data_IF_476291297844
#
_entry.id   IF_476291297844
#
_cell.length_a   1.000
_cell.length_b   1.000
_cell.length_c   1.000
_cell.angle_alpha   90.00
_cell.angle_beta   90.00
_cell.angle_gamma   90.00
#
_symmetry.space_group_name_H-M   'P 1'
#
loop_
_entity.id
_entity.type
_entity.pdbx_description
1 polymer ?
#
# COMPACT_ATOMS: atom_id res chain seq x y z
N UNK A 1 3.80 -11.77 -14.86
CA UNK A 1 4.25 -10.15 -14.30
C UNK A 1 3.49 -8.99 -14.81
N UNK A 2 2.72 -8.27 -13.95
CA UNK A 2 2.34 -7.24 -14.80
C UNK A 2 2.48 -5.78 -13.81
N UNK A 3 2.74 -4.66 -14.18
CA UNK A 3 3.88 -3.63 -13.35
C UNK A 3 3.04 -1.64 -14.05
N UNK A 4 2.50 -1.58 -13.30
CA UNK A 4 1.86 -0.48 -13.82
C UNK A 4 0.77 -0.40 -14.58
N UNK A 5 0.39 -1.64 -14.16
CA UNK A 5 -1.33 -1.89 -15.04
C UNK A 5 -2.33 -2.88 -13.82
N UNK A 6 -3.14 -2.62 -14.21
CA UNK A 6 -4.46 -3.18 -12.81
C UNK A 6 -5.68 -3.90 -13.90
N UNK A 7 -5.70 -5.07 -13.31
CA UNK A 7 -6.72 -5.57 -14.82
C UNK A 7 -7.98 -4.84 -14.33
N UNK A 8 -8.89 -4.92 -14.99
CA UNK A 8 -10.45 -4.31 -14.73
C UNK A 8 -11.49 -5.39 -15.89
N UNK A 9 -12.43 -6.30 -14.99
CA UNK A 9 -13.28 -7.05 -15.75
C UNK A 9 -14.27 -6.16 -16.44
N UNK A 10 -14.72 -6.34 -17.85
CA UNK A 10 -15.66 -5.84 -18.56
C UNK A 10 -16.85 -6.32 -18.97
N UNK A 11 -18.37 -5.29 -19.10
CA UNK A 11 -19.32 -5.51 -18.45
C UNK A 11 -19.90 -6.33 -19.77
N UNK A 12 -20.65 -7.25 -19.36
CA UNK A 12 -21.57 -8.28 -20.35
C UNK A 12 -21.51 -7.66 -21.90
N UNK A 13 -21.57 -8.31 -23.14
CA UNK A 13 -21.31 -7.89 -23.90
C UNK A 13 -20.04 -6.48 -24.92
N UNK A 14 -18.76 -6.55 -23.96
CA UNK A 14 -17.66 -6.16 -23.99
C UNK A 14 -17.11 -7.30 -25.23
N UNK A 15 -16.17 -6.58 -26.15
CA UNK A 15 -15.40 -7.60 -27.00
C UNK A 15 -14.13 -8.50 -26.23
N UNK A 16 -13.96 -7.84 -25.10
CA UNK A 16 -12.80 -8.67 -24.37
C UNK A 16 -13.34 -8.63 -22.67
N UNK A 17 -13.34 -9.96 -21.83
CA UNK A 17 -14.05 -9.78 -20.74
C UNK A 17 -12.87 -9.26 -19.66
N UNK A 18 -11.67 -8.99 -20.27
CA UNK A 18 -10.96 -8.24 -19.12
C UNK A 18 -10.50 -7.07 -20.31
N UNK A 19 -10.02 -6.01 -19.21
CA UNK A 19 -9.29 -5.09 -20.04
C UNK A 19 -7.80 -4.46 -18.70
N UNK A 20 -6.70 -3.94 -19.26
CA UNK A 20 -5.48 -3.55 -18.68
C UNK A 20 -5.57 -1.94 -18.67
N UNK A 21 -5.94 -1.61 -17.40
CA UNK A 21 -5.63 -0.62 -17.19
C UNK A 21 -4.43 0.66 -16.56
N UNK A 22 -4.25 1.04 -17.16
CA UNK A 22 -2.98 2.44 -16.71
C UNK A 22 -3.02 2.95 -15.09
N UNK A 23 -2.20 2.33 -14.51
CA UNK A 23 -2.23 2.86 -13.28
C UNK A 23 -1.95 4.26 -13.32
N UNK A 24 -2.39 4.81 -12.44
CA UNK A 24 -2.59 6.44 -12.16
C UNK A 24 -1.38 7.25 -11.91
N UNK A 25 -1.04 8.08 -12.94
CA UNK A 25 0.50 8.46 -12.51
C UNK A 25 0.03 9.69 -11.20
N UNK A 26 1.18 10.46 -10.81
CA UNK A 26 1.45 11.19 -10.49
C UNK A 26 2.07 13.04 -10.22
N UNK A 27 1.16 13.26 -9.77
CA UNK A 27 1.46 15.15 -10.24
C UNK A 27 1.98 15.66 -8.72
N UNK A 28 2.79 16.50 -8.48
CA UNK A 28 3.03 17.40 -7.15
C UNK A 28 2.22 18.01 -7.24
N UNK A 29 1.78 17.58 -5.71
CA UNK A 29 0.43 18.64 -4.73
C UNK A 29 0.92 19.78 -4.21
N UNK A 30 2.10 19.43 -3.54
CA UNK A 30 2.41 20.75 -2.57
C UNK A 30 3.87 19.92 -1.83
N UNK A 31 4.85 20.66 -1.39
CA UNK A 31 5.56 19.98 -0.55
C UNK A 31 5.46 20.59 0.71
N UNK A 32 6.35 19.96 1.91
CA UNK A 32 6.30 19.62 3.41
C UNK A 32 7.38 19.47 4.19
N UNK A 33 7.79 20.60 4.41
CA UNK A 33 9.17 20.56 5.22
C UNK A 33 10.33 20.15 4.67
N UNK A 34 11.29 19.65 4.76
CA UNK A 34 12.88 19.24 4.13
C UNK A 34 12.81 17.57 4.26
N UNK A 35 12.36 17.10 5.46
CA UNK A 35 12.33 14.81 4.96
C UNK A 35 11.76 14.65 4.23
N UNK A 36 11.91 13.30 4.04
CA UNK A 36 10.86 12.67 3.25
C UNK A 36 9.13 12.14 3.80
N UNK A 37 7.96 12.31 2.91
CA UNK A 37 6.92 12.19 3.56
C UNK A 37 6.85 10.61 4.12
N UNK A 38 6.62 10.25 5.64
CA UNK A 38 6.99 9.58 6.77
C UNK A 38 5.54 8.69 6.97
N UNK A 39 3.90 9.56 7.04
CA UNK A 39 3.16 8.92 7.52
C UNK A 39 2.31 10.42 7.01
N UNK A 40 0.62 10.12 6.84
CA UNK A 40 0.06 11.08 6.65
C UNK A 40 -1.40 10.67 7.21
N UNK A 41 -2.49 11.50 7.86
CA UNK A 41 -3.67 11.43 8.72
C UNK A 41 -4.71 12.56 8.03
N UNK A 42 -5.83 12.18 7.16
CA UNK A 42 -6.99 12.84 7.53
C UNK A 42 -7.90 12.56 9.09
N UNK A 43 -7.70 13.62 9.76
CA UNK A 43 -8.77 13.72 11.02
C UNK A 43 -9.23 14.76 11.01
N UNK A 44 -10.87 15.02 11.10
CA UNK A 44 -12.04 15.81 10.82
C UNK A 44 -11.88 16.65 9.76
N UNK A 45 -11.36 16.46 9.03
CA UNK A 45 -11.05 17.24 7.73
C UNK A 45 -10.06 17.95 7.67
N UNK A 46 -9.13 17.44 8.89
CA UNK A 46 -7.74 18.01 8.59
C UNK A 46 -6.69 17.20 8.60
N UNK A 47 -6.06 17.93 7.37
CA UNK A 47 -5.20 17.18 6.75
C UNK A 47 -3.35 17.18 7.67
N UNK A 48 -3.16 16.03 8.56
CA UNK A 48 -1.60 16.42 9.05
C UNK A 48 -0.87 15.21 8.35
N UNK A 49 0.92 15.64 8.46
CA UNK A 49 1.59 15.50 7.64
C UNK A 49 3.01 15.15 8.65
N UNK A 50 3.26 14.02 8.34
CA UNK A 50 4.80 13.66 9.11
C UNK A 50 6.22 13.88 7.83
N UNK A 51 7.07 14.92 7.70
CA UNK A 51 7.61 15.38 6.96
C UNK A 51 8.81 15.02 7.79
N UNK A 52 9.82 13.67 7.46
CA UNK A 52 11.16 13.67 8.50
C UNK A 52 10.87 13.37 9.72
N UNK A 53 11.12 14.42 10.34
CA UNK A 53 10.89 14.49 12.16
C UNK A 53 9.50 15.62 12.44
N UNK A 54 8.94 16.22 11.71
CA UNK A 54 8.43 16.91 12.51
C UNK A 54 6.91 16.72 11.74
N UNK A 55 5.95 17.23 12.53
CA UNK A 55 4.49 17.35 12.00
C UNK A 55 3.72 18.68 11.87
N UNK A 56 3.13 18.28 10.97
CA UNK A 56 2.48 19.62 10.00
C UNK A 56 1.29 19.37 9.71
N UNK A 57 0.85 20.30 9.83
CA UNK A 57 -1.50 20.54 8.99
C UNK A 57 -0.76 21.33 7.49
N UNK A 58 -1.58 21.09 6.97
CA UNK A 58 -1.26 21.59 5.31
C UNK A 58 -3.06 21.65 4.98
N UNK A 59 -3.31 22.97 4.89
CA UNK A 59 -4.81 23.25 4.74
C UNK A 59 -5.09 23.13 2.90
N UNK A 60 -6.35 22.86 2.56
CA UNK A 60 -6.51 22.69 0.94
C UNK A 60 -6.02 23.57 -0.02
N UNK A 61 -5.75 24.61 0.99
CA UNK A 61 -5.14 26.27 -0.22
C UNK A 61 -3.43 25.85 -0.24
N UNK A 62 -3.29 24.53 0.40
CA UNK A 62 -1.78 24.29 0.39
C UNK A 62 -0.87 25.10 1.41
N UNK A 63 -1.46 25.29 2.09
CA UNK A 63 -1.06 26.56 3.53
C UNK A 63 -0.28 25.22 4.09
N UNK A 64 1.20 25.40 4.69
CA UNK A 64 1.76 24.43 5.46
C UNK A 64 2.27 24.82 6.55
N UNK A 65 1.57 24.71 7.77
CA UNK A 65 1.95 24.85 9.26
C UNK A 65 2.76 23.65 10.48
N UNK A 66 4.12 24.16 10.37
CA UNK A 66 4.47 23.68 11.30
C UNK A 66 3.51 23.05 12.98
N UNK A 67 3.05 22.06 13.56
CA UNK A 67 3.02 21.77 14.92
C UNK A 67 3.68 21.34 15.82
N UNK A 68 4.89 20.48 15.53
CA UNK A 68 5.65 20.27 16.81
C UNK A 68 6.91 19.52 16.00
N UNK A 69 7.90 19.24 17.00
CA UNK A 69 9.54 18.92 16.22
C UNK A 69 9.77 17.37 17.34
N UNK A 70 9.77 15.84 16.54
CA UNK A 70 10.26 14.94 17.33
C UNK A 70 11.39 15.31 17.40
N UNK A 71 11.84 14.01 19.14
CA UNK A 71 13.59 14.20 19.26
C UNK A 71 14.39 12.66 18.22
N UNK A 72 13.75 12.31 18.03
CA UNK A 72 14.07 10.97 17.55
C UNK A 72 13.57 10.88 15.94
N UNK A 73 14.47 10.46 15.09
CA UNK A 73 14.55 10.02 13.55
C UNK A 73 13.79 8.32 13.38
N UNK A 74 13.25 7.86 14.18
CA UNK A 74 12.74 6.40 14.26
C UNK A 74 11.41 6.86 13.03
N UNK A 75 11.10 5.53 12.89
CA UNK A 75 9.51 5.55 11.71
C UNK A 75 8.18 5.94 12.49
N UNK A 76 7.36 6.72 12.63
CA UNK A 76 6.76 7.30 13.08
C UNK A 76 5.35 6.49 13.16
N UNK A 77 4.30 6.10 13.45
CA UNK A 77 2.91 5.71 13.58
C UNK A 77 2.04 6.98 14.36
N UNK A 78 0.98 7.37 13.39
CA UNK A 78 -0.02 8.03 13.64
C UNK A 78 -1.40 7.28 13.94
N UNK A 79 -2.27 8.36 14.69
CA UNK A 79 -3.57 7.23 14.98
C UNK A 79 -3.84 9.06 15.78
N UNK A 80 -5.67 9.14 15.93
CA UNK A 80 -5.85 10.03 16.85
C UNK A 80 -7.12 9.74 17.38
N UNK A 81 -7.69 10.48 18.56
CA UNK A 81 -9.01 10.15 19.30
C UNK A 81 -9.66 11.70 18.29
N UNK A 82 -10.49 11.61 19.47
CA UNK A 82 -11.68 12.79 19.28
C UNK A 82 -11.30 13.93 18.85
N UNK A 83 -9.92 14.35 19.15
CA UNK A 83 -9.48 16.07 19.49
C UNK A 83 -7.99 16.31 19.73
N UNK A 84 -7.22 14.84 20.09
CA UNK A 84 -5.39 14.88 19.90
C UNK A 84 -5.09 14.17 18.60
N UNK A 85 -4.18 14.09 18.27
CA UNK A 85 -3.01 13.54 17.38
C UNK A 85 -2.57 12.85 18.18
N UNK A 86 -1.92 11.49 17.54
CA UNK A 86 -1.13 10.66 18.70
C UNK A 86 0.54 10.33 17.81
N UNK A 87 1.44 10.62 17.53
CA UNK A 87 2.71 9.82 17.47
C UNK A 87 3.32 9.26 18.22
N UNK A 88 3.48 7.90 17.50
CA UNK A 88 4.90 6.92 18.25
C UNK A 88 5.57 6.54 17.27
N UNK A 89 6.69 6.51 17.91
CA UNK A 89 7.98 5.89 17.07
C UNK A 89 8.88 4.96 17.86
N UNK A 90 8.59 3.80 18.76
CA UNK A 90 9.12 2.95 19.18
C UNK A 90 9.99 3.49 20.48
N UNK A 91 10.25 4.76 20.72
CA UNK A 91 10.73 5.00 22.21
C UNK A 91 10.36 6.30 22.40
N UNK A 92 9.47 7.42 21.81
CA UNK A 92 8.55 8.02 23.04
C UNK A 92 7.25 8.22 22.01
N UNK A 93 5.94 9.05 22.70
CA UNK A 93 4.84 9.53 21.87
C UNK A 93 4.98 10.98 22.36
N UNK A 94 3.98 11.53 21.11
CA UNK A 94 4.11 12.72 21.04
C UNK A 94 2.54 13.22 20.64
N UNK A 95 1.96 14.10 21.21
CA UNK A 95 0.47 14.63 21.25
C UNK A 95 0.37 15.95 20.32
N UNK A 96 -0.36 15.94 19.70
CA UNK A 96 -0.88 17.77 19.10
C UNK A 96 -2.42 17.22 19.58
N UNK A 97 -2.87 18.23 20.52
CA UNK A 97 -4.20 18.90 20.77
C UNK A 97 -4.76 19.58 20.30
N UNK A 98 -5.79 19.50 19.42
CA UNK A 98 -6.52 20.42 18.16
C UNK A 98 -7.18 21.23 19.08
N UNK A 99 -7.66 21.77 20.53
CA UNK A 99 -8.11 22.44 20.64
C UNK A 99 -7.22 23.45 21.95
N UNK A 100 -6.47 22.74 22.66
CA UNK A 100 -5.73 23.50 23.31
C UNK A 100 -4.13 23.79 22.18
N UNK A 101 -4.01 23.56 20.83
CA UNK A 101 -3.59 23.84 20.24
C UNK A 101 -1.97 23.86 20.74
N UNK A 102 -1.47 23.11 21.25
CA UNK A 102 -0.05 22.35 21.71
C UNK A 102 0.41 21.07 21.16
N UNK A 103 1.64 20.92 20.90
CA UNK A 103 2.21 20.25 20.66
C UNK A 103 3.54 19.27 22.00
N UNK A 104 3.31 18.54 22.64
CA UNK A 104 3.18 18.25 23.79
C UNK A 104 4.30 16.55 23.70
N UNK A 105 5.53 16.26 24.39
CA UNK A 105 5.73 14.69 24.36
C UNK A 105 5.00 13.94 25.68
N UNK A 106 5.09 13.09 25.45
CA UNK A 106 4.48 12.31 26.55
C UNK A 106 5.58 12.19 27.60
N UNK A 107 5.13 12.77 28.79
CA UNK A 107 6.30 11.98 29.93
C UNK A 107 5.70 11.64 31.58
N UNK A 108 4.42 10.97 31.05
CA UNK A 108 3.61 9.99 31.81
C UNK A 108 4.94 8.97 32.37
N UNK A 109 4.67 8.48 33.52
CA UNK A 109 5.73 7.47 33.77
C UNK A 109 4.65 6.12 34.14
N UNK A 110 3.52 6.06 33.22
CA UNK A 110 3.02 4.78 32.82
C UNK A 110 3.01 5.04 31.42
N UNK A 111 3.30 5.62 30.65
CA UNK A 111 3.54 5.38 29.41
C UNK A 111 4.82 4.62 28.94
N UNK A 112 4.93 3.65 28.01
CA UNK A 112 6.09 3.34 27.70
C UNK A 112 6.35 3.25 25.97
N UNK A 113 8.00 3.00 25.71
CA UNK A 113 7.83 3.06 24.54
C UNK A 113 6.96 1.90 23.63
N UNK A 114 6.68 2.70 22.53
CA UNK A 114 5.40 2.20 21.08
C UNK A 114 5.50 2.52 19.75
N UNK A 115 5.81 1.06 18.99
CA UNK A 115 5.99 1.33 17.36
C UNK A 115 4.61 1.79 16.82
N UNK A 116 3.32 1.26 17.56
CA UNK A 116 2.00 1.04 17.02
C UNK A 116 1.00 1.66 18.05
N UNK A 117 -0.02 2.27 17.32
CA UNK A 117 -1.34 2.76 17.92
C UNK A 117 -2.89 2.91 17.22
N UNK A 118 -3.47 2.53 17.65
CA UNK A 118 -5.22 2.53 17.20
C UNK A 118 -5.57 2.89 18.33
N UNK A 119 -6.92 3.75 17.83
CA UNK A 119 -8.20 4.14 18.66
C UNK A 119 -9.75 3.04 18.75
N UNK A 120 -10.06 2.85 19.95
CA UNK A 120 -10.97 2.31 19.91
C UNK A 120 -11.71 2.77 21.26
N UNK A 121 -13.40 3.06 20.47
CA UNK A 121 -14.33 3.00 22.18
C UNK A 121 -13.76 4.51 23.35
N UNK A 122 -12.76 5.30 22.91
CA UNK A 122 -12.68 6.23 23.66
C UNK A 122 -11.21 6.10 24.38
N UNK A 123 -10.52 5.21 24.09
CA UNK A 123 -8.60 4.69 24.04
C UNK A 123 -8.07 4.76 23.47
N UNK A 124 -6.68 5.15 23.23
CA UNK A 124 -5.52 5.10 22.71
C UNK A 124 -5.33 3.82 22.93
N UNK A 125 -4.83 2.91 21.84
CA UNK A 125 -4.31 1.60 22.37
C UNK A 125 -3.12 1.23 22.01
N UNK A 126 -1.94 0.81 22.81
CA UNK A 126 -0.40 0.96 22.48
C UNK A 126 0.18 -0.46 22.38
N UNK A 127 0.98 -1.33 21.50
CA UNK A 127 1.64 -2.04 21.96
C UNK A 127 3.06 -2.00 22.64
N UNK A 128 3.41 -2.81 23.64
CA UNK A 128 4.78 -2.20 23.92
C UNK A 128 5.96 -2.60 23.99
N UNK A 129 7.03 -2.15 23.55
CA UNK A 129 7.70 -2.16 22.33
C UNK A 129 8.75 -3.25 23.38
N UNK A 130 8.76 -4.43 22.08
CA UNK A 130 9.71 -5.95 22.59
C UNK A 130 9.00 -6.60 23.36
N UNK A 131 7.44 -6.75 23.34
CA UNK A 131 6.90 -7.60 24.76
C UNK A 131 5.61 -7.90 24.20
N UNK A 132 4.92 -8.93 24.77
CA UNK A 132 3.67 -9.27 23.87
C UNK A 132 2.47 -8.21 25.42
N UNK A 133 3.08 -7.48 26.07
CA UNK A 133 2.21 -6.19 26.54
C UNK A 133 1.35 -5.13 25.71
N UNK A 134 0.15 -4.90 26.00
CA UNK A 134 -0.26 -3.77 25.56
C UNK A 134 -0.60 -2.85 26.72
N UNK A 135 -0.93 -1.45 26.70
CA UNK A 135 -1.18 -0.67 27.55
C UNK A 135 -2.19 0.26 27.08
N UNK A 136 -3.26 1.06 27.44
CA UNK A 136 -4.25 2.30 27.31
C UNK A 136 -3.98 3.27 27.87
N UNK A 137 -4.33 3.96 26.98
CA UNK A 137 -4.24 5.53 27.62
C UNK A 137 -5.77 5.65 28.52
N UNK A 138 -5.68 7.11 29.45
CA UNK A 138 -7.42 7.35 30.10
C UNK A 138 -8.24 7.30 28.64
N UNK A 139 -9.66 7.50 28.85
CA UNK A 139 -10.57 7.63 28.47
C UNK A 139 -10.49 9.65 27.73
N UNK A 140 -10.19 9.41 25.80
CA UNK A 140 -10.04 10.71 25.02
C UNK A 140 -8.76 11.60 26.05
N UNK A 141 -8.15 11.20 26.70
CA UNK A 141 -7.13 11.97 27.12
C UNK A 141 -5.93 11.41 26.57
N UNK A 142 -4.89 11.17 25.86
CA UNK A 142 -3.39 10.71 25.21
C UNK A 142 -2.46 11.12 26.12
N UNK A 143 -2.30 12.24 26.77
CA UNK A 143 -1.28 12.52 28.29
C UNK A 143 -1.43 11.71 29.23
N UNK A 144 -2.66 11.35 29.46
CA UNK A 144 -2.38 10.43 31.48
C UNK A 144 -2.74 9.02 31.30
N UNK A 145 -2.34 8.02 31.55
CA UNK A 145 -2.31 6.61 31.63
C UNK A 145 -1.99 6.20 32.97
N UNK A 146 -2.95 5.46 33.53
CA UNK A 146 -2.99 4.48 34.64
C UNK A 146 -2.28 3.35 34.68
N UNK A 147 -1.65 3.09 35.90
CA UNK A 147 -0.52 2.12 36.15
C UNK A 147 -1.34 0.60 35.77
N UNK A 148 -2.32 0.91 35.84
CA UNK A 148 -3.49 -0.76 36.13
C UNK A 148 -3.94 -0.70 34.38
N UNK A 149 -3.70 -0.04 33.50
CA UNK A 149 -4.07 -0.20 32.40
C UNK A 149 -3.36 -0.62 31.58
N UNK A 150 -2.89 -1.98 31.69
CA UNK A 150 -2.30 -2.58 30.74
C UNK A 150 -3.09 -4.23 31.19
N UNK A 151 -2.11 -4.82 29.70
CA UNK A 151 -2.87 -6.49 29.66
C UNK A 151 -1.40 -7.07 28.88
N UNK A 152 -1.72 -8.46 28.67
CA UNK A 152 -0.53 -9.13 28.17
C UNK A 152 -1.30 -10.18 26.93
N UNK A 153 -1.09 -9.89 25.46
CA UNK A 153 -1.30 -10.99 24.82
C UNK A 153 -1.09 -12.40 25.75
N UNK A 154 -2.35 -13.06 25.22
CA UNK A 154 -2.53 -14.57 26.54
C UNK A 154 -2.18 -15.94 25.52
N UNK A 155 -1.86 -15.97 24.20
CA UNK A 155 -1.92 -16.89 23.71
C UNK A 155 -0.54 -17.79 23.64
N UNK A 156 0.32 -17.22 23.42
CA UNK A 156 1.55 -17.51 23.44
C UNK A 156 3.00 -16.50 24.07
N UNK A 157 2.52 -15.87 24.87
CA UNK A 157 3.84 -14.51 25.24
C UNK A 157 4.50 -14.13 24.03
N UNK A 158 3.93 -13.90 23.24
CA UNK A 158 4.23 -13.51 21.77
C UNK A 158 4.47 -11.81 21.77
N UNK A 159 5.42 -11.45 20.71
CA UNK A 159 5.62 -10.20 20.69
C UNK A 159 5.02 -9.07 20.25
N UNK A 160 4.21 -8.31 20.42
CA UNK A 160 3.11 -7.32 19.67
C UNK A 160 4.04 -6.37 18.60
N UNK A 161 3.84 -6.98 17.11
CA UNK A 161 4.22 -6.29 16.47
C UNK A 161 3.13 -4.95 15.43
N UNK A 162 2.33 -4.98 15.98
CA UNK A 162 1.19 -3.94 15.56
C UNK A 162 -0.48 -4.30 16.45
N UNK A 163 -0.85 -3.12 16.53
CA UNK A 163 -2.12 -2.93 18.04
C UNK A 163 -3.19 -2.30 16.21
N UNK A 164 -3.91 -2.84 15.81
CA UNK A 164 -5.26 -2.47 15.10
C UNK A 164 -6.62 -2.40 15.62
N UNK A 165 -7.32 -1.55 15.08
CA UNK A 165 -8.80 -1.69 15.66
C UNK A 165 -9.83 -1.51 14.11
N UNK A 166 -10.53 -2.70 14.26
CA UNK A 166 -11.82 -2.24 13.29
C UNK A 166 -12.59 -2.08 14.12
N UNK A 167 -14.12 -2.31 13.75
CA UNK A 167 -15.50 -1.74 13.79
C UNK A 167 -15.67 -1.97 15.43
N UNK A 168 -15.42 -2.99 15.53
CA UNK A 168 -15.88 -3.95 16.90
C UNK A 168 -14.47 -4.58 17.76
N UNK A 169 -13.45 -4.44 17.20
CA UNK A 169 -12.49 -5.01 18.09
C UNK A 169 -11.23 -4.68 18.45
N UNK A 170 -10.69 -5.00 19.15
CA UNK A 170 -8.71 -4.61 18.94
C UNK A 170 -7.97 -6.01 18.59
N UNK A 171 -7.13 -5.26 17.45
CA UNK A 171 -5.97 -6.71 17.03
C UNK A 171 -4.95 -6.53 17.56
N UNK A 172 -4.55 -7.73 18.64
CA UNK A 172 -3.35 -7.75 19.00
C UNK A 172 -2.19 -8.95 17.63
N UNK A 173 -1.58 -8.13 17.12
CA UNK A 173 -0.95 -8.61 16.24
C UNK A 173 0.94 -9.35 16.60
N UNK A 174 1.09 -10.52 16.66
CA UNK A 174 2.31 -10.87 17.36
C UNK A 174 2.72 -11.37 15.85
N UNK A 175 4.07 -11.50 16.73
CA UNK A 175 5.26 -12.56 15.49
C UNK A 175 4.77 -14.47 15.07
N UNK A 176 3.63 -14.71 15.86
CA UNK A 176 3.27 -16.07 15.55
C UNK A 176 1.60 -16.19 15.77
N UNK A 177 0.95 -14.84 16.14
CA UNK A 177 -0.40 -15.33 16.60
C UNK A 177 -1.21 -13.60 16.27
N UNK A 178 -2.42 -13.61 16.25
CA UNK A 178 -3.82 -12.92 15.88
C UNK A 178 -4.24 -13.11 17.26
N UNK A 179 -4.71 -12.39 17.84
CA UNK A 179 -5.69 -11.85 19.07
C UNK A 179 -6.88 -10.83 19.01
N UNK A 180 -7.81 -11.20 18.67
CA UNK A 180 -9.15 -10.10 18.52
C UNK A 180 -9.72 -10.42 20.32
N UNK A 181 -9.46 -8.32 20.41
CA UNK A 181 -10.05 -8.36 22.20
C UNK A 181 -11.11 -6.93 22.15
N UNK A 182 -12.28 -7.78 22.68
CA UNK A 182 -13.11 -6.67 22.42
C UNK A 182 -13.52 -5.89 23.64
N UNK A 183 -14.22 -4.77 23.77
CA UNK A 183 -14.44 -4.53 24.73
C UNK A 183 -15.86 -4.94 25.88
N UNK A 184 -15.43 -4.91 26.91
CA UNK A 184 -15.98 -5.94 27.82
C UNK A 184 -16.96 -4.53 28.79
N UNK A 185 -16.61 -3.43 28.80
CA UNK A 185 -17.40 -2.59 29.56
C UNK A 185 -16.91 -2.36 30.44
N UNK A 186 -15.69 -2.68 31.21
CA UNK A 186 -14.99 -3.04 32.73
C UNK A 186 -14.47 -1.58 33.08
N UNK A 187 -15.09 -0.99 34.30
CA UNK A 187 -14.34 0.42 34.40
C UNK A 187 -13.24 0.28 35.31
N UNK A 188 -12.59 -1.01 35.67
CA UNK A 188 -11.26 -0.93 36.28
C UNK A 188 -10.20 -1.94 35.39
N UNK A 189 -8.93 -0.73 34.86
CA UNK A 189 -7.86 -1.50 34.38
C UNK A 189 -8.13 -1.74 33.01
N UNK A 190 -7.75 -2.50 32.11
CA UNK A 190 -8.33 -2.75 30.70
C UNK A 190 -9.39 -2.87 30.42
N UNK A 191 -10.14 -2.29 29.35
CA UNK A 191 -11.72 -2.53 29.19
C UNK A 191 -11.98 -3.82 28.64
N UNK A 192 -10.61 -3.77 27.40
CA UNK A 192 -10.39 -5.22 26.65
C UNK A 192 -10.58 -6.80 26.62
N UNK A 193 -10.75 -7.64 26.75
CA UNK A 193 -10.92 -9.08 26.72
C UNK A 193 -10.84 -9.36 25.61
N UNK A 194 -9.75 -11.34 25.80
CA UNK A 194 -9.84 -11.83 24.63
C UNK A 194 -11.35 -12.05 24.13
N UNK A 195 -11.09 -12.49 22.83
CA UNK A 195 -12.55 -13.19 22.47
C UNK A 195 -12.04 -14.56 21.82
N UNK A 196 -12.60 -15.76 22.97
CA UNK A 196 -12.46 -16.64 23.18
C UNK A 196 -12.55 -17.57 21.94
N UNK A 197 -11.71 -18.41 21.09
CA UNK A 197 -11.57 -19.59 19.99
C UNK A 197 -11.88 -18.04 18.74
N UNK A 198 -11.39 -17.14 18.63
CA UNK A 198 -11.20 -16.02 17.44
C UNK A 198 -10.00 -15.73 17.17
N UNK A 199 -8.77 -16.21 17.84
CA UNK A 199 -7.49 -16.35 17.71
C UNK A 199 -7.21 -16.94 17.02
N UNK A 200 -5.91 -16.75 15.96
CA UNK A 200 -5.17 -17.31 15.22
C UNK A 200 -4.14 -17.67 15.30
N UNK A 201 -3.36 -18.89 14.77
CA UNK A 201 -1.99 -19.27 15.35
C UNK A 201 -1.09 -19.07 14.07
N UNK A 202 -1.22 -18.05 13.39
CA UNK A 202 -0.83 -16.67 12.26
C UNK A 202 -0.34 -15.64 12.97
N UNK A 203 1.16 -14.91 12.58
CA UNK A 203 1.17 -13.78 13.18
C UNK A 203 1.87 -12.86 12.35
N UNK A 204 2.62 -11.82 12.14
CA UNK A 204 2.49 -10.74 11.45
C UNK A 204 4.45 -10.90 11.18
N UNK A 205 5.60 -10.51 10.07
CA UNK A 205 6.59 -10.82 9.66
C UNK A 205 7.13 -9.12 9.48
N UNK A 206 6.13 -8.13 9.72
CA UNK A 206 6.60 -6.83 9.87
C UNK A 206 5.35 -6.21 10.04
N UNK A 207 5.23 -5.55 11.16
CA UNK A 207 3.81 -4.81 12.14
C UNK A 207 3.16 -3.87 11.10
N UNK A 208 4.14 -3.37 9.83
CA UNK A 208 3.92 -1.87 9.49
C UNK A 208 3.09 -2.57 7.88
N UNK A 209 3.22 -4.17 7.71
CA UNK A 209 2.49 -4.40 6.61
C UNK A 209 1.27 -4.11 6.79
N UNK A 210 0.79 -4.38 8.43
CA UNK A 210 -0.77 -4.85 9.07
C UNK A 210 -1.70 -3.38 8.62
N UNK A 211 -2.45 -3.76 8.00
CA UNK A 211 -3.74 -2.31 7.78
C UNK A 211 -4.72 -2.85 7.56
N UNK A 212 -5.75 -2.25 8.98
CA UNK A 212 -7.56 -2.03 8.68
C UNK A 212 -7.90 -1.38 7.91
N UNK A 213 -9.09 -2.05 6.98
CA UNK A 213 -9.94 -1.07 6.32
C UNK A 213 -11.29 -1.88 6.06
N UNK A 214 -12.32 -1.01 5.75
CA UNK A 214 -13.58 -1.52 5.78
C UNK A 214 -14.44 -2.93 5.26
N UNK A 215 -12.73 -3.31 4.16
CA UNK A 215 -13.06 -4.81 3.34
C UNK A 215 -12.27 -5.64 4.59
N UNK A 216 -11.40 -5.37 5.32
CA UNK A 216 -11.21 -6.12 6.88
C UNK A 216 -9.44 -5.56 7.09
N UNK A 217 -8.62 -6.53 7.78
CA UNK A 217 -7.38 -6.32 7.72
C UNK A 217 -6.53 -6.91 6.75
N UNK A 218 -5.32 -6.80 6.32
CA UNK A 218 -4.80 -7.31 5.06
C UNK A 218 -3.31 -7.00 5.88
N UNK A 219 -2.47 -8.32 5.65
CA UNK A 219 -1.13 -8.09 6.33
C UNK A 219 0.03 -9.57 5.62
N UNK A 220 1.27 -9.25 5.85
CA UNK A 220 2.23 -9.69 5.52
C UNK A 220 2.74 -10.94 6.62
N UNK A 221 1.83 -12.17 6.51
CA UNK A 221 2.16 -13.19 7.42
C UNK A 221 3.94 -13.74 7.94
N UNK A 222 3.80 -14.28 8.94
CA UNK A 222 4.67 -14.66 9.89
C UNK A 222 5.99 -16.02 9.25
N UNK A 223 4.89 -16.57 7.41
CA UNK A 223 5.58 -17.04 6.70
C UNK A 223 5.46 -16.75 5.35
N UNK A 224 5.91 -15.19 5.48
CA UNK A 224 5.99 -15.07 4.65
C UNK A 224 5.28 -15.07 3.32
N UNK A 225 3.66 -14.72 3.58
CA UNK A 225 2.86 -15.40 2.63
C UNK A 225 1.92 -13.92 3.13
N UNK A 226 1.20 -13.54 1.99
CA UNK A 226 -0.01 -12.46 2.00
C UNK A 226 -1.34 -12.91 2.56
N UNK A 227 -1.72 -11.99 3.81
CA UNK A 227 -3.56 -12.20 3.89
C UNK A 227 -4.24 -11.48 3.95
N UNK A 228 -5.53 -12.01 4.00
CA UNK A 228 -6.55 -11.29 4.19
C UNK A 228 -7.61 -11.69 5.09
N UNK A 229 -8.05 -11.13 6.15
CA UNK A 229 -8.63 -11.29 7.56
C UNK A 229 -9.85 -10.54 7.60
N UNK A 230 -10.99 -11.43 6.83
CA UNK A 230 -12.35 -11.00 6.79
C UNK A 230 -12.96 -11.58 7.66
N UNK A 231 -13.63 -11.27 9.07
CA UNK A 231 -13.36 -12.01 9.86
C UNK A 231 -12.47 -12.64 10.83
N UNK A 232 -12.81 -13.93 11.14
CA UNK A 232 -11.63 -14.24 12.38
C UNK A 232 -10.77 -14.99 11.76
N UNK A 233 -10.56 -15.68 10.57
CA UNK A 233 -10.08 -16.43 9.75
C UNK A 233 -9.23 -15.85 8.64
N UNK A 234 -7.66 -15.92 8.83
CA UNK A 234 -6.88 -15.13 7.56
C UNK A 234 -6.66 -15.89 6.67
N UNK A 235 -7.38 -15.13 5.63
CA UNK A 235 -7.22 -16.19 4.00
C UNK A 235 -5.81 -15.57 3.55
N UNK A 236 -5.04 -16.57 2.87
CA UNK A 236 -4.03 -16.32 2.04
C UNK A 236 -4.27 -16.12 0.54
N UNK A 237 -3.86 -14.90 0.69
CA UNK A 237 -4.39 -14.68 -1.00
C UNK A 237 -2.75 -14.16 -1.72
N UNK A 238 -1.89 -14.78 -1.25
CA UNK A 238 -0.79 -14.68 -2.46
C UNK A 238 -0.49 -15.76 -3.12
N UNK A 239 -0.57 -15.77 -4.65
CA UNK A 239 -0.02 -16.65 -5.47
C UNK A 239 0.86 -17.34 -5.30
N UNK A 240 1.26 -18.77 -5.76
CA UNK A 240 2.47 -19.42 -5.41
C UNK A 240 3.78 -18.66 -6.57
N UNK A 241 3.79 -18.10 -6.98
CA UNK A 241 4.61 -17.03 -7.73
C UNK A 241 5.19 -16.27 -6.68
N UNK A 242 4.20 -14.91 -6.14
CA UNK A 242 4.85 -14.31 -4.91
C UNK A 242 5.31 -14.82 -3.71
N UNK A 243 4.61 -16.06 -3.35
CA UNK A 243 4.73 -17.09 -2.07
C UNK A 243 6.16 -17.18 -2.17
N UNK A 244 6.52 -17.91 -3.73
CA UNK A 244 7.88 -18.67 -3.46
C UNK A 244 9.00 -17.01 -3.67
N UNK A 245 8.46 -16.34 -4.43
CA UNK A 245 9.40 -14.93 -4.22
C UNK A 245 9.60 -14.40 -2.98
N UNK A 246 8.39 -14.08 -2.07
CA UNK A 246 8.95 -13.91 -0.75
C UNK A 246 9.45 -14.84 0.55
N UNK A 247 9.45 -16.16 0.07
CA UNK A 247 9.95 -16.92 1.26
C UNK A 247 11.58 -16.67 0.37
N UNK A 248 11.88 -16.47 -0.37
CA UNK A 248 13.25 -16.20 -0.77
C UNK A 248 14.17 -15.19 -0.29
N UNK A 249 13.48 -14.10 0.55
CA UNK A 249 14.08 -13.00 0.81
C UNK A 249 14.37 -13.24 2.36
N UNK A 250 15.27 -13.15 2.75
CA UNK A 250 15.75 -13.21 4.31
C UNK A 250 15.13 -12.48 5.35
N UNK A 251 15.12 -11.08 4.94
CA UNK A 251 14.76 -10.12 5.93
C UNK A 251 12.98 -9.48 5.41
N UNK A 252 12.43 -9.24 6.04
CA UNK A 252 11.22 -8.56 5.33
C UNK A 252 10.39 -7.85 6.71
N UNK A 253 11.00 -7.63 8.03
CA UNK A 253 10.53 -6.55 8.51
C UNK A 253 10.65 -5.24 8.59
N UNK A 254 11.02 -4.60 7.29
CA UNK A 254 10.85 -3.35 6.97
C UNK A 254 9.61 -2.98 5.97
N UNK A 255 9.17 -4.14 6.03
CA UNK A 255 7.64 -4.53 5.23
C UNK A 255 6.46 -3.16 5.21
N UNK A 256 5.88 -2.35 4.85
CA UNK A 256 4.50 -1.75 5.25
C UNK A 256 3.79 -1.52 3.50
N UNK A 257 2.80 -1.59 4.60
CA UNK A 257 1.43 -1.33 3.17
C UNK A 257 0.79 -0.53 3.81
N UNK A 258 -0.10 0.20 2.97
CA UNK A 258 -1.31 1.02 3.15
C UNK A 258 -2.87 0.66 2.09
N UNK A 259 -4.10 1.02 2.14
CA UNK A 259 -5.13 0.60 1.29
C UNK A 259 -5.23 1.67 0.80
N UNK A 260 -5.42 2.04 -0.27
CA UNK A 260 -5.90 3.20 -1.33
C UNK A 260 -7.41 2.12 -2.21
N UNK A 261 -8.52 3.59 -1.72
CA UNK A 261 -9.66 3.72 -3.18
C UNK A 261 -9.18 4.71 -4.34
N UNK A 262 -9.20 4.01 -5.62
CA UNK A 262 -9.28 4.64 -7.07
C UNK A 262 -10.24 4.37 -7.86
N UNK A 263 -10.96 5.17 -8.21
CA UNK A 263 -11.93 4.69 -9.19
C UNK A 263 -13.08 3.85 -9.19
N UNK A 264 -13.00 3.76 -7.40
CA UNK A 264 -14.08 2.62 -7.17
C UNK A 264 -13.33 1.25 -6.99
N UNK A 265 -12.27 1.17 -7.56
CA UNK A 265 -11.56 -0.22 -6.98
C UNK A 265 -10.47 0.57 -5.58
N UNK A 266 -10.45 -0.99 -4.90
CA UNK A 266 -9.68 -0.70 -3.05
C UNK A 266 -8.06 -1.74 -3.89
N UNK A 267 -7.10 -1.17 -3.37
CA UNK A 267 -5.94 -1.88 -3.33
C UNK A 267 -5.47 -1.80 -2.02
N UNK A 268 -4.75 -2.98 -2.18
CA UNK A 268 -3.95 -3.11 -0.75
C UNK A 268 -2.33 -2.59 -1.49
N UNK A 269 -1.55 -2.36 -0.70
CA UNK A 269 -0.39 -1.74 -1.52
C UNK A 269 0.80 -2.34 -0.17
N UNK A 270 1.84 -3.32 -0.56
CA UNK A 270 2.31 -3.97 -0.12
C UNK A 270 4.06 -3.57 -0.77
N UNK A 271 4.65 -3.03 -0.05
CA UNK A 271 6.28 -2.44 -0.27
C UNK A 271 7.30 -2.85 0.42
N UNK A 272 8.18 -3.57 0.07
CA UNK A 272 9.63 -4.31 0.84
C UNK A 272 10.78 -3.38 -0.37
N UNK A 273 10.91 -2.66 0.65
CA UNK A 273 12.23 -1.07 0.00
C UNK A 273 13.53 -1.83 -0.19
N UNK A 274 13.96 -2.86 0.87
CA UNK A 274 15.12 -3.26 1.26
C UNK A 274 15.36 -4.65 -0.40
N UNK A 275 14.33 -5.28 -0.72
CA UNK A 275 14.07 -5.72 -1.77
C UNK A 275 13.63 -5.36 -2.80
N UNK A 276 13.18 -3.72 -3.22
CA UNK A 276 13.01 -2.91 -4.43
C UNK A 276 11.70 -3.45 -4.74
N UNK A 277 10.52 -3.50 -4.24
CA UNK A 277 10.00 -4.01 -4.76
C UNK A 277 8.04 -4.05 -4.09
N UNK A 278 7.11 -3.60 -4.87
CA UNK A 278 6.07 -3.31 -4.48
C UNK A 278 4.63 -4.43 -5.18
N UNK A 279 4.09 -4.80 -4.17
CA UNK A 279 3.09 -5.87 -4.63
C UNK A 279 1.87 -4.89 -4.65
N UNK A 280 0.71 -4.79 -5.25
CA UNK A 280 -0.62 -4.43 -5.11
C UNK A 280 -1.75 -5.46 -5.26
N UNK A 281 -2.50 -5.81 -4.68
CA UNK A 281 -3.14 -6.77 -4.31
C UNK A 281 -5.06 -5.68 -4.67
N UNK A 282 -5.44 -6.45 -5.59
CA UNK A 282 -7.15 -5.71 -5.83
C UNK A 282 -8.18 -6.86 -5.48
N UNK A 283 -8.78 -6.85 -4.24
CA UNK A 283 -9.53 -7.60 -3.34
C UNK A 283 -10.96 -7.70 -4.80
N UNK A 284 -11.25 -7.14 -5.63
CA UNK A 284 -12.89 -6.95 -6.52
C UNK A 284 -11.97 -8.13 -7.83
N UNK A 285 -10.77 -8.16 -8.05
CA UNK A 285 -10.45 -8.79 -9.20
C UNK A 285 -9.90 -10.02 -8.64
N UNK A 286 -9.47 -9.95 -7.41
CA UNK A 286 -8.70 -11.04 -6.84
C UNK A 286 -7.11 -11.13 -7.95
N UNK A 287 -6.67 -10.25 -7.94
CA UNK A 287 -5.73 -10.17 -8.50
C UNK A 287 -4.90 -9.22 -8.69
N UNK A 288 -3.37 -9.54 -8.70
CA UNK A 288 -2.06 -9.15 -8.49
C UNK A 288 -1.67 -8.09 -9.42
N UNK A 289 -0.65 -7.04 -8.92
CA UNK A 289 -0.15 -6.44 -9.85
C UNK A 289 1.22 -5.77 -9.18
N UNK A 290 2.15 -4.77 -9.59
CA UNK A 290 3.07 -4.49 -9.00
C UNK A 290 3.36 -2.83 -9.77
N UNK A 291 3.55 -2.23 -8.65
CA UNK A 291 3.80 -0.78 -8.87
C UNK A 291 5.57 -0.53 -8.91
N UNK A 292 6.33 0.05 -10.04
CA UNK A 292 7.16 0.64 -9.79
C UNK A 292 7.88 1.60 -9.97
N UNK A 293 8.22 2.66 -9.43
CA UNK A 293 8.69 4.10 -10.21
C UNK A 293 10.16 3.51 -10.65
N UNK A 294 10.12 5.18 -11.59
CA UNK A 294 11.59 5.29 -12.36
C UNK A 294 12.68 4.62 -11.73
N UNK A 295 13.60 3.54 -12.05
CA UNK A 295 14.75 3.40 -11.88
C UNK A 295 14.75 2.67 -10.01
N UNK A 296 13.33 2.70 -9.43
CA UNK A 296 13.61 2.00 -8.54
C UNK A 296 13.19 0.84 -7.75
N UNK A 297 12.56 0.13 -8.48
CA UNK A 297 12.14 -1.08 -8.73
C UNK A 297 10.73 -1.23 -7.63
N UNK A 298 10.77 -0.48 -6.76
CA UNK A 298 9.41 0.16 -6.48
C UNK A 298 8.80 0.96 -6.09
N UNK A 299 7.43 1.05 -5.87
CA UNK A 299 6.86 2.26 -6.04
C UNK A 299 7.33 3.25 -4.52
N UNK A 300 7.33 4.63 -4.74
CA UNK A 300 7.82 5.53 -4.17
C UNK A 300 7.07 6.41 -3.10
N UNK A 301 5.53 6.07 -3.13
CA UNK A 301 4.55 5.99 -2.40
C UNK A 301 4.66 5.59 -0.92
N UNK A 302 5.35 6.22 0.09
CA UNK A 302 5.06 5.63 1.74
C UNK A 302 3.63 5.56 2.39
N UNK A 303 3.06 6.57 1.86
CA UNK A 303 1.19 6.58 2.69
C UNK A 303 0.30 6.66 1.39
N UNK A 304 -1.07 6.88 1.89
CA UNK A 304 -2.22 7.34 1.00
C UNK A 304 -2.91 7.80 2.27
N UNK A 305 -3.51 9.12 1.31
CA UNK A 305 -4.94 9.53 2.16
C UNK A 305 -5.48 9.95 0.81
N UNK A 306 -7.55 10.20 1.55
CA UNK A 306 -8.20 10.91 0.31
C UNK A 306 -8.65 11.87 1.22
N UNK A 307 -8.24 13.12 0.80
CA UNK A 307 -8.93 14.39 1.37
C UNK A 307 -9.08 15.05 0.34
N UNK A 308 -9.82 16.53 0.80
CA UNK A 308 -10.15 17.45 0.07
C UNK A 308 -10.33 17.25 -1.04
N UNK A 309 -11.36 15.60 -1.59
CA UNK A 309 -12.38 15.07 -3.05
C UNK A 309 -10.49 14.53 -3.85
N UNK A 310 -9.72 14.64 -3.26
CA UNK A 310 -8.38 14.59 -4.22
C UNK A 310 -7.71 12.91 -3.50
N UNK A 311 -6.95 12.38 -4.15
CA UNK A 311 -6.54 11.00 -3.58
C UNK A 311 -4.35 11.72 -3.60
N UNK A 312 -3.99 11.77 -2.48
CA UNK A 312 -3.16 11.65 -2.22
C UNK A 312 -1.80 10.81 -1.77
N UNK A 313 -0.90 11.05 -2.06
CA UNK A 313 0.31 10.01 -1.14
C UNK A 313 1.14 10.77 -1.13
N UNK A 314 2.10 10.27 -0.05
CA UNK A 314 3.61 10.46 0.60
C UNK A 314 4.35 9.98 -0.63
N UNK A 315 5.49 10.85 -0.43
CA UNK A 315 6.65 10.59 -1.41
C UNK A 315 7.69 9.93 -0.45
N UNK A 316 8.19 8.68 -0.80
CA UNK A 316 9.39 7.84 0.40
C UNK A 316 10.73 9.05 0.05
N UNK A 317 11.36 9.04 -1.45
CA UNK A 317 11.92 9.71 -1.88
C UNK A 317 12.62 11.38 -1.53
N UNK A 318 11.34 11.94 -0.85
CA UNK A 318 11.30 13.45 -1.16
C UNK A 318 9.97 14.12 -0.06
N UNK A 319 10.19 15.60 0.15
CA UNK A 319 9.32 16.00 0.98
C UNK A 319 7.83 16.70 0.12
N UNK A 320 7.57 15.60 -0.88
CA UNK A 320 6.58 16.19 -1.83
C UNK A 320 4.71 15.34 -1.22
N UNK A 321 3.90 16.00 -1.53
CA UNK A 321 2.87 14.98 -1.59
C UNK A 321 2.29 14.84 -3.29
N UNK A 322 1.85 14.26 -3.45
CA UNK A 322 1.78 13.67 -4.83
C UNK A 322 0.14 13.45 -5.32
N UNK A 323 -0.55 14.19 -5.87
CA UNK A 323 -1.95 14.01 -6.24
C UNK A 323 -2.00 13.06 -7.08
N UNK A 324 -2.54 11.52 -7.28
CA UNK A 324 -2.71 10.51 -8.14
C UNK A 324 -3.91 11.31 -8.98
N UNK A 325 -4.00 10.92 -10.01
CA UNK A 325 -4.60 11.10 -10.91
C UNK A 325 -4.69 10.31 -12.76
N UNK A 326 -5.89 9.88 -13.07
CA UNK A 326 -5.88 9.16 -14.14
C UNK A 326 -5.46 9.53 -15.74
N UNK A 327 -5.04 11.14 -15.39
CA UNK A 327 -5.26 11.83 -16.60
C UNK A 327 -3.39 12.34 -16.76
N UNK A 328 -3.09 12.10 -15.28
CA UNK A 328 -1.67 12.01 -15.28
C UNK A 328 -0.87 10.77 -15.63
N UNK A 329 0.64 10.67 -16.82
CA UNK A 329 1.05 9.70 -16.95
C UNK A 329 2.34 9.82 -16.98
N UNK A 330 2.67 10.34 -16.18
CA UNK A 330 3.97 10.26 -14.96
C UNK A 330 3.83 10.48 -13.73
N UNK A 331 5.24 10.69 -13.09
CA UNK A 331 5.76 10.75 -11.39
C UNK A 331 6.43 11.84 -11.37
N UNK A 332 5.80 12.83 -10.92
CA UNK A 332 6.47 13.99 -10.80
C UNK A 332 7.16 14.12 -11.80
N UNK A 333 7.18 14.19 -12.61
CA UNK A 333 7.14 14.34 -14.06
C UNK A 333 8.04 13.58 -14.77
N UNK A 334 8.81 12.32 -13.98
CA UNK A 334 9.45 11.55 -14.51
C UNK A 334 8.57 10.45 -15.47
N UNK A 335 9.17 9.90 -16.73
CA UNK A 335 8.68 8.97 -16.89
C UNK A 335 8.95 7.57 -16.18
N UNK A 336 7.99 6.30 -16.23
CA UNK A 336 7.89 5.41 -15.58
C UNK A 336 7.36 4.49 -17.11
N UNK A 337 7.56 2.97 -16.77
CA UNK A 337 7.19 2.13 -17.60
C UNK A 337 5.90 1.65 -16.81
N UNK A 338 4.95 1.10 -18.11
CA UNK A 338 3.91 0.18 -17.74
C UNK A 338 4.24 -0.96 -18.77
N UNK A 339 4.38 -2.41 -18.40
CA UNK A 339 4.98 -3.34 -18.60
C UNK A 339 3.93 -4.57 -18.10
N UNK A 340 3.83 -5.60 -19.19
CA UNK A 340 3.38 -6.87 -19.17
C UNK A 340 3.97 -8.13 -19.78
N UNK A 341 4.34 -8.84 -19.04
CA UNK A 341 4.89 -10.12 -19.30
C UNK A 341 3.92 -11.39 -19.23
N UNK A 342 3.68 -11.76 -20.43
CA UNK A 342 2.43 -13.12 -20.61
C UNK A 342 2.82 -14.49 -19.65
N UNK A 343 1.94 -15.35 -19.65
CA UNK A 343 2.14 -16.50 -19.05
C UNK A 343 2.93 -17.47 -20.47
N UNK A 344 3.45 -18.47 -19.88
CA UNK A 344 4.64 -19.14 -21.11
C UNK A 344 3.30 -19.98 -22.12
N UNK A 345 3.01 -19.15 -23.59
CA UNK A 345 2.46 -20.12 -24.38
C UNK A 345 3.61 -21.58 -24.92
N UNK A 346 2.61 -22.97 -24.94
CA UNK A 346 3.12 -23.68 -25.20
C UNK A 346 2.35 -24.74 -25.95
N UNK A 347 2.68 -25.62 -26.73
CA UNK A 347 1.58 -26.64 -26.97
C UNK A 347 1.55 -27.92 -26.72
N UNK A 348 2.05 -28.71 -26.08
CA UNK A 348 2.36 -29.66 -25.65
C UNK A 348 3.78 -30.15 -26.25
N UNK A 349 4.40 -29.52 -26.01
CA UNK A 349 6.06 -29.37 -27.06
C UNK A 349 6.18 -29.38 -28.49
N UNK A 350 5.02 -29.54 -29.03
CA UNK A 350 4.62 -28.88 -30.57
C UNK A 350 5.28 -27.96 -31.02
N UNK A 351 5.69 -27.91 -32.19
CA UNK A 351 6.13 -26.17 -32.85
C UNK A 351 4.97 -25.78 -33.37
N UNK A 352 4.83 -24.29 -32.80
CA UNK A 352 3.63 -23.39 -32.99
C UNK A 352 3.88 -22.76 -33.94
N UNK A 353 3.49 -22.31 -34.81
CA UNK A 353 4.00 -21.01 -36.07
C UNK A 353 2.81 -19.55 -35.21
N UNK A 354 3.46 -18.53 -34.89
CA UNK A 354 3.07 -17.24 -34.22
C UNK A 354 2.96 -16.01 -35.73
N UNK A 355 1.65 -16.51 -36.16
CA UNK A 355 1.78 -15.87 -37.51
C UNK A 355 1.00 -14.27 -37.16
N UNK A 356 0.08 -13.98 -35.80
CA UNK A 356 -0.03 -12.80 -35.92
C UNK A 356 -0.74 -12.48 -34.39
N UNK A 357 0.06 -11.47 -33.76
CA UNK A 357 -0.85 -10.70 -32.78
C UNK A 357 -1.33 -9.49 -33.00
N UNK A 358 -2.48 -9.43 -32.09
CA UNK A 358 -3.41 -7.96 -32.11
C UNK A 358 -3.58 -7.69 -30.73
N UNK A 359 -3.63 -6.22 -30.73
CA UNK A 359 -3.96 -5.38 -29.44
C UNK A 359 -4.32 -4.22 -29.86
N UNK A 360 -5.55 -3.96 -28.97
CA UNK A 360 -6.14 -2.85 -29.31
C UNK A 360 -5.99 -1.66 -28.12
N UNK A 361 -5.93 -0.80 -28.74
CA UNK A 361 -5.51 0.42 -27.43
C UNK A 361 -6.68 1.63 -27.91
N UNK A 362 -7.50 2.03 -26.83
CA UNK A 362 -8.24 2.86 -27.16
C UNK A 362 -7.45 4.14 -26.90
N UNK A 363 -7.50 4.95 -28.69
CA UNK A 363 -6.72 6.27 -29.00
C UNK A 363 -7.13 7.45 -28.70
N UNK A 364 -6.56 8.38 -28.96
CA UNK A 364 -6.87 10.09 -29.26
C UNK A 364 -6.87 10.74 -27.75
N UNK A 365 -6.41 10.35 -26.69
CA UNK A 365 -5.35 11.15 -25.31
C UNK A 365 -4.25 11.11 -25.41
N UNK A 366 -3.87 11.30 -26.41
CA UNK A 366 -2.19 11.71 -26.56
C UNK A 366 -1.92 13.12 -26.77
N UNK A 367 -1.23 13.40 -26.29
CA UNK A 367 -0.72 15.29 -25.99
C UNK A 367 -0.24 15.53 -27.01
N UNK A 368 -0.26 16.63 -27.72
CA UNK A 368 -0.01 17.36 -28.52
C UNK A 368 1.58 17.34 -29.15
N UNK A 369 1.80 16.36 -30.06
CA UNK A 369 3.59 16.91 -30.29
C UNK A 369 4.37 15.47 -29.78
N UNK A 370 3.58 14.10 -28.98
CA UNK A 370 3.91 13.36 -28.80
C UNK A 370 3.67 12.22 -29.35
N UNK A 371 4.67 11.15 -29.66
CA UNK A 371 4.68 10.08 -30.34
C UNK A 371 4.25 8.50 -29.49
N UNK A 372 2.63 8.54 -29.08
CA UNK A 372 2.71 6.95 -28.70
C UNK A 372 2.74 5.45 -29.28
N UNK A 373 3.82 4.98 -28.44
CA UNK A 373 4.38 3.81 -28.80
C UNK A 373 4.17 2.47 -27.78
N UNK A 374 3.79 1.19 -28.43
CA UNK A 374 4.24 -0.12 -28.02
C UNK A 374 5.19 -0.73 -28.21
N UNK A 375 5.94 -1.44 -27.70
CA UNK A 375 7.17 -2.15 -27.40
C UNK A 375 6.64 -3.04 -26.97
N UNK A 376 7.22 -4.43 -28.46
CA UNK A 376 6.77 -5.97 -28.65
C UNK A 376 8.02 -6.31 -28.44
N UNK A 377 8.66 -7.52 -27.40
CA UNK A 377 9.56 -8.54 -27.72
C UNK A 377 9.15 -9.65 -27.03
N UNK A 378 9.61 -10.81 -27.56
CA UNK A 378 9.29 -12.05 -26.99
C UNK A 378 10.26 -12.93 -26.32
N UNK A 379 10.38 -13.75 -25.44
CA UNK A 379 11.45 -14.91 -25.22
C UNK A 379 11.01 -16.38 -25.63
N UNK A 380 12.04 -17.40 -26.27
CA UNK A 380 11.45 -18.42 -26.38
C UNK A 380 11.94 -19.54 -25.70
N UNK A 381 13.03 -19.21 -24.44
CA UNK A 381 12.91 -19.55 -23.12
C UNK A 381 12.55 -19.14 -21.99
N UNK A 382 11.11 -19.06 -22.30
CA UNK A 382 10.71 -18.93 -20.64
C UNK A 382 11.48 -17.74 -19.58
N UNK A 383 11.53 -16.42 -20.92
CA UNK A 383 11.83 -15.21 -20.31
C UNK A 383 13.33 -15.12 -19.64
N UNK A 384 14.42 -16.36 -20.02
CA UNK A 384 15.53 -15.77 -19.54
C UNK A 384 16.59 -14.67 -20.59
N UNK A 385 15.74 -14.96 -21.77
CA UNK A 385 16.71 -13.80 -23.02
C UNK A 385 15.32 -13.62 -23.46
N UNK A 386 15.77 -12.15 -24.26
CA UNK A 386 14.28 -11.35 -25.07
C UNK A 386 15.22 -11.28 -26.17
N UNK A 387 14.39 -11.25 -27.35
CA UNK A 387 14.68 -10.76 -28.67
C UNK A 387 14.33 -8.91 -28.49
N UNK A 388 15.25 -8.80 -29.95
CA UNK A 388 15.14 -7.31 -30.25
C UNK A 388 13.53 -7.26 -30.13
N UNK A 389 13.54 -5.69 -30.03
CA UNK A 389 12.17 -4.97 -29.45
C UNK A 389 11.16 -4.56 -31.35
N UNK A 390 10.33 -5.13 -30.74
CA UNK A 390 9.20 -4.20 -32.18
C UNK A 390 8.27 -3.48 -31.70
N UNK A 391 9.01 -2.25 -32.17
CA UNK A 391 7.93 -0.81 -32.00
C UNK A 391 7.03 -0.61 -32.71
N UNK A 392 5.09 -0.31 -32.19
CA UNK A 392 4.78 0.26 -33.27
C UNK A 392 4.42 1.12 -32.39
N UNK A 393 3.58 2.56 -33.61
CA UNK A 393 2.78 3.75 -33.12
C UNK A 393 1.48 3.52 -32.71
N UNK A 394 1.20 3.55 -31.44
CA UNK A 394 -0.25 3.13 -31.02
C UNK A 394 -1.35 4.48 -31.88
N UNK A 395 -0.85 6.05 -31.83
CA UNK A 395 -1.75 7.00 -32.01
C UNK A 395 -1.18 7.84 -32.24
N UNK A 396 -2.10 9.22 -32.67
CA UNK A 396 -1.27 10.57 -32.66
C UNK A 396 -2.82 11.52 -31.97
N UNK A 397 -2.55 12.40 -31.57
CA UNK A 397 -3.87 13.07 -30.64
C UNK A 397 -4.67 13.15 -31.90
N UNK A 398 -6.45 12.43 -31.43
CA UNK A 398 -7.52 12.74 -32.09
C UNK A 398 -7.68 11.31 -32.96
N UNK A 399 -6.84 10.60 -32.78
CA UNK A 399 -6.98 9.10 -33.85
C UNK A 399 -7.96 8.30 -32.41
N UNK A 400 -8.64 7.40 -33.43
CA UNK A 400 -9.70 6.83 -32.62
C UNK A 400 -9.22 5.91 -32.41
N UNK A 401 -10.17 4.33 -31.84
CA UNK A 401 -9.06 3.34 -31.32
C UNK A 401 -8.32 2.47 -32.49
N UNK A 402 -7.15 2.32 -31.96
CA UNK A 402 -5.74 1.95 -32.53
C UNK A 402 -5.94 0.65 -32.56
N UNK A 403 -6.01 -0.40 -33.66
CA UNK A 403 -5.30 -1.99 -33.62
C UNK A 403 -3.86 -1.96 -33.97
N UNK A 404 -2.86 -2.84 -33.23
CA UNK A 404 -1.44 -3.02 -33.84
C UNK A 404 -1.37 -4.78 -33.72
N UNK A 405 -1.01 -5.13 -34.77
CA UNK A 405 -1.06 -5.76 -35.51
C UNK A 405 0.65 -6.85 -36.01
N UNK A 406 1.26 -7.37 -34.46
CA UNK A 406 2.41 -7.60 -35.46
C UNK A 406 2.22 -9.02 -36.05
N UNK A 407 2.72 -9.34 -37.20
CA UNK A 407 2.94 -10.10 -38.40
C UNK A 407 4.52 -11.06 -38.27
N UNK A 408 4.22 -12.30 -38.71
CA UNK A 408 5.25 -13.31 -38.72
C UNK A 408 6.32 -13.18 -37.54
N UNK A 409 5.80 -13.89 -36.51
CA UNK A 409 6.80 -13.34 -35.35
C UNK A 409 7.32 -15.14 -35.59
N UNK A 410 7.62 -15.69 -36.20
CA UNK A 410 8.43 -16.74 -36.21
C UNK A 410 7.83 -18.13 -35.75
N UNK A 411 8.12 -19.43 -35.73
CA UNK A 411 8.18 -20.92 -35.08
C UNK A 411 8.82 -20.73 -33.71
N UNK A 412 7.67 -21.67 -32.32
CA UNK A 412 8.11 -21.53 -31.13
C UNK A 412 7.83 -22.61 -30.54
N UNK A 413 8.27 -23.54 -29.51
CA UNK A 413 7.75 -24.34 -28.76
C UNK A 413 6.80 -24.32 -27.95
N UNK A 414 7.71 -22.93 -26.83
CA UNK A 414 7.47 -22.47 -25.79
C UNK A 414 7.91 -20.38 -25.71
N UNK A 415 7.04 -19.87 -25.41
CA UNK A 415 7.39 -18.55 -26.06
C UNK A 415 6.79 -17.69 -24.86
N UNK A 416 7.10 -16.52 -24.23
CA UNK A 416 6.62 -15.30 -23.15
C UNK A 416 6.50 -14.37 -23.90
N UNK A 417 5.61 -13.41 -24.14
CA UNK A 417 5.63 -12.02 -24.79
C UNK A 417 5.80 -10.81 -23.82
N UNK A 418 6.62 -9.92 -23.83
CA UNK A 418 6.83 -8.96 -22.72
C UNK A 418 6.52 -7.59 -23.91
N UNK A 419 5.47 -6.69 -23.43
CA UNK A 419 4.89 -5.43 -23.96
C UNK A 419 5.00 -4.55 -22.72
N UNK A 420 5.89 -3.87 -23.28
CA UNK A 420 5.99 -1.96 -22.68
C UNK A 420 6.22 -1.42 -23.58
N UNK A 421 5.28 0.20 -22.49
CA UNK A 421 4.94 1.39 -22.84
C UNK A 421 5.90 2.12 -21.78
N UNK A 422 6.02 3.52 -22.56
CA UNK A 422 6.94 4.01 -21.75
C UNK A 422 6.68 5.66 -21.76
N UNK A 423 5.47 5.64 -22.91
CA UNK A 423 5.05 7.16 -23.27
C UNK A 423 4.19 7.97 -22.07
N UNK A 424 4.09 8.96 -22.05
CA UNK A 424 3.32 9.98 -21.41
C UNK A 424 2.08 10.18 -22.11
N UNK A 425 1.28 8.86 -21.81
CA UNK A 425 -0.19 9.17 -22.63
C UNK A 425 -0.52 7.65 -22.21
N UNK A 426 -2.15 7.87 -22.55
CA UNK A 426 -3.42 6.70 -22.12
C UNK A 426 -2.47 5.52 -22.53
N UNK A 427 -2.35 4.15 -21.54
CA UNK A 427 -2.07 3.58 -21.46
C UNK A 427 -2.82 2.10 -21.86
N UNK A 428 -4.50 2.06 -21.38
CA UNK A 428 -5.41 1.33 -21.28
C UNK A 428 -5.17 0.45 -22.56
N UNK A 429 -5.45 -1.03 -22.21
CA UNK A 429 -5.41 -2.04 -22.85
C UNK A 429 -6.63 -2.62 -23.35
N UNK A 430 -7.57 -2.74 -24.35
CA UNK A 430 -8.77 -3.08 -23.70
C UNK A 430 -8.90 -4.32 -25.29
#
# INVERSE_FOLDING_TARGET
>A
ETVNWYIESQKEGARNSKALIGAQGTSEWTTVGTGTIRAILNHNETFYVISGIKLYRVAQDKTVTLLGTFDESNQPYISANLTQIVVVNGVSGYVWDEVALTFTKITSGNFYPSSTVCYQDGYLIYGREGTGQFFISNVDDALTYDAINFDEAVLRGDIIQAVVSDTRNVWLFGTRTIEPWTNSGQTTGVPFTPLKGAASLRGTAAGRSVVSSQLGIFFLGDDHNVYWLNGYTPKNISTDAQAKELTGYADLSDAFGFMMNIDGHWFYVLTLPTQGRTFVYDPDEDAWHNRESYQLGYWRASCYESIFGINIVGDSESNKLGQLDRHVYQEYGSHWVARRVSGVFAAKNKLVSANRLELTFPSGQVPQGITHQARLRWSDNKGLTYGNSMIKTIGTAGAGNQRLVWWSMGSFRQRVYELSISTAANRDLI
#
